data_IF_062299125701
#
_entry.id   IF_062299125701
#
_cell.length_a   1.000
_cell.length_b   1.000
_cell.length_c   1.000
_cell.angle_alpha   90.00
_cell.angle_beta   90.00
_cell.angle_gamma   90.00
#
_symmetry.space_group_name_H-M   'P 1'
#
loop_
_entity.id
_entity.type
_entity.pdbx_description
1 polymer ?
#
# COMPACT_ATOMS: atom_id res chain seq x y z
N UNK A 1 17.80 -47.76 68.00
CA UNK A 1 16.74 -47.27 67.17
C UNK A 1 16.68 -45.78 66.37
N UNK A 2 17.30 -44.87 66.88
CA UNK A 2 17.68 -43.49 66.86
C UNK A 2 18.34 -43.48 65.49
N UNK A 3 19.47 -44.62 64.48
CA UNK A 3 20.37 -43.89 63.89
C UNK A 3 19.25 -44.00 62.56
N UNK A 4 18.61 -45.46 62.30
CA UNK A 4 17.79 -45.87 61.80
C UNK A 4 16.63 -44.65 61.09
N UNK A 5 16.37 -43.87 62.26
CA UNK A 5 15.13 -43.15 62.07
C UNK A 5 15.40 -41.87 61.29
N UNK A 6 16.71 -41.73 61.69
CA UNK A 6 17.53 -39.99 61.49
C UNK A 6 18.07 -40.28 59.93
N UNK A 7 18.01 -41.55 59.34
CA UNK A 7 18.79 -41.86 58.16
C UNK A 7 17.49 -41.52 57.47
N UNK A 8 16.07 -42.56 57.36
CA UNK A 8 14.58 -42.46 57.10
C UNK A 8 14.36 -41.18 56.76
N UNK A 9 14.62 -39.98 57.96
CA UNK A 9 14.13 -38.85 57.37
C UNK A 9 15.25 -38.23 56.61
N UNK A 10 16.41 -38.02 56.67
CA UNK A 10 16.87 -38.00 55.56
C UNK A 10 16.68 -37.79 53.72
N UNK A 11 16.25 -39.54 54.09
CA UNK A 11 16.67 -39.76 52.61
C UNK A 11 15.02 -39.22 52.22
N UNK A 12 13.64 -39.14 53.04
CA UNK A 12 13.15 -38.59 52.87
C UNK A 12 12.83 -36.86 52.11
N UNK A 13 13.76 -35.84 53.12
CA UNK A 13 14.08 -34.32 52.92
C UNK A 13 14.81 -34.57 51.46
N UNK A 14 15.33 -35.63 51.33
CA UNK A 14 16.22 -35.48 49.76
C UNK A 14 15.53 -35.41 48.85
N UNK A 15 14.18 -36.96 48.42
CA UNK A 15 13.57 -37.07 47.58
C UNK A 15 12.89 -35.65 47.77
N UNK A 16 12.40 -34.98 48.46
CA UNK A 16 11.07 -33.64 48.31
C UNK A 16 12.03 -32.53 47.71
N UNK A 17 13.02 -32.42 48.32
CA UNK A 17 14.37 -31.42 47.88
C UNK A 17 14.55 -31.82 46.37
N UNK A 18 14.64 -33.19 45.94
CA UNK A 18 14.34 -32.97 44.16
C UNK A 18 13.63 -32.71 43.44
N UNK A 19 12.06 -32.96 44.16
CA UNK A 19 10.58 -33.06 43.38
C UNK A 19 11.28 -31.20 43.31
N UNK A 20 11.07 -30.51 44.06
CA UNK A 20 11.18 -28.99 44.23
C UNK A 20 11.79 -28.73 43.65
N UNK A 21 13.18 -29.03 43.21
CA UNK A 21 14.04 -28.52 42.26
C UNK A 21 13.68 -28.76 40.91
N UNK A 22 13.10 -29.89 40.74
CA UNK A 22 12.90 -30.43 39.36
C UNK A 22 11.42 -29.30 38.81
N UNK A 23 10.79 -28.39 39.03
CA UNK A 23 9.52 -27.46 39.03
C UNK A 23 10.15 -26.50 38.72
N UNK A 24 11.48 -25.52 38.94
CA UNK A 24 11.63 -24.16 39.17
C UNK A 24 12.45 -24.89 37.72
N UNK A 25 11.77 -24.14 36.24
CA UNK A 25 12.17 -23.90 35.35
C UNK A 25 12.51 -24.59 33.81
N UNK A 26 12.09 -25.73 34.17
CA UNK A 26 11.42 -27.09 33.41
C UNK A 26 11.29 -26.48 31.91
N UNK A 27 10.13 -25.70 32.28
CA UNK A 27 8.73 -25.13 31.24
C UNK A 27 9.49 -24.08 30.70
N UNK A 28 9.99 -23.06 30.90
CA UNK A 28 10.48 -21.84 30.73
C UNK A 28 11.31 -21.51 29.39
N UNK A 29 12.01 -22.44 28.52
CA UNK A 29 12.59 -22.38 27.24
C UNK A 29 11.91 -22.91 26.76
N UNK A 30 10.78 -24.01 26.56
CA UNK A 30 9.69 -24.48 25.92
C UNK A 30 8.73 -23.41 25.57
N UNK A 31 8.54 -22.88 26.63
CA UNK A 31 7.12 -21.55 26.48
C UNK A 31 7.85 -20.11 25.55
N UNK A 32 8.93 -20.27 25.69
CA UNK A 32 9.83 -18.83 25.26
C UNK A 32 10.00 -19.02 24.17
N UNK A 33 10.34 -19.99 23.77
CA UNK A 33 10.05 -20.81 22.42
C UNK A 33 8.86 -21.17 21.03
N UNK A 34 7.36 -21.22 22.07
CA UNK A 34 6.39 -21.33 21.69
C UNK A 34 5.81 -19.64 21.36
N UNK A 35 6.43 -19.06 22.07
CA UNK A 35 6.15 -17.84 21.93
C UNK A 35 6.74 -17.12 20.83
N UNK A 36 8.18 -17.25 20.73
CA UNK A 36 9.04 -16.81 19.89
C UNK A 36 8.32 -17.03 18.20
N UNK A 37 7.86 -18.55 18.57
CA UNK A 37 7.19 -18.94 17.17
C UNK A 37 5.95 -18.32 16.89
N UNK A 38 5.00 -18.00 17.60
CA UNK A 38 3.66 -17.05 17.53
C UNK A 38 3.92 -16.03 17.34
N UNK A 39 5.21 -15.22 17.54
CA UNK A 39 5.13 -13.83 17.14
C UNK A 39 5.68 -13.82 15.59
N UNK A 40 6.16 -14.37 15.47
CA UNK A 40 6.36 -14.95 13.79
C UNK A 40 5.69 -15.47 12.92
N UNK A 41 5.02 -16.43 13.54
CA UNK A 41 3.58 -16.85 12.59
C UNK A 41 2.74 -15.43 12.61
N UNK A 42 2.98 -14.07 13.79
CA UNK A 42 2.04 -13.03 13.40
C UNK A 42 2.76 -12.27 12.75
N UNK A 43 3.72 -11.87 12.24
CA UNK A 43 4.39 -11.35 10.95
C UNK A 43 4.15 -12.12 9.70
N UNK A 44 4.33 -13.30 9.77
CA UNK A 44 4.20 -13.80 8.45
C UNK A 44 2.61 -13.85 8.29
N UNK A 45 1.53 -13.82 8.79
CA UNK A 45 0.29 -13.42 8.53
C UNK A 45 0.44 -11.80 8.10
N UNK A 46 0.39 -10.71 8.94
CA UNK A 46 0.62 -9.42 8.18
C UNK A 46 1.58 -9.34 6.80
N UNK A 47 2.78 -9.96 6.89
CA UNK A 47 3.25 -9.76 5.51
C UNK A 47 2.37 -10.56 4.36
N UNK A 48 1.17 -11.58 4.54
CA UNK A 48 0.88 -12.58 3.75
C UNK A 48 -0.39 -11.30 3.43
N UNK A 49 -1.32 -10.43 4.17
CA UNK A 49 -2.31 -10.30 3.84
C UNK A 49 -1.54 -8.72 3.64
N UNK A 50 -0.78 -8.46 3.77
CA UNK A 50 -0.32 -6.78 2.51
C UNK A 50 0.14 -7.82 1.21
N UNK A 51 0.71 -8.63 1.20
CA UNK A 51 0.82 -9.17 -0.14
C UNK A 51 -0.37 -9.34 -1.01
N UNK A 52 -1.19 -9.96 -0.40
CA UNK A 52 -2.91 -10.28 -1.00
C UNK A 52 -3.40 -8.99 -1.25
N UNK A 53 -3.02 -7.65 -0.54
CA UNK A 53 -3.85 -6.64 -1.11
C UNK A 53 -2.81 -5.69 -2.33
N UNK A 54 -1.43 -6.12 -2.12
CA UNK A 54 -1.07 -5.44 -3.01
C UNK A 54 -1.25 -5.19 -4.99
N UNK A 55 -2.17 -6.33 -5.40
CA UNK A 55 -2.94 -6.05 -6.43
C UNK A 55 -4.07 -5.65 -6.50
N UNK A 56 -4.55 -5.70 -5.84
CA UNK A 56 -6.05 -4.59 -5.53
C UNK A 56 -5.40 -3.50 -5.52
N UNK A 57 -4.05 -3.01 -5.28
CA UNK A 57 -3.83 -1.43 -5.01
C UNK A 57 -3.34 -0.84 -6.54
N UNK A 58 -2.68 -2.13 -6.81
CA UNK A 58 -2.07 -2.03 -8.61
C UNK A 58 -2.83 -1.50 -9.69
N UNK A 59 -4.08 -2.61 -9.06
CA UNK A 59 -5.52 -2.31 -10.37
C UNK A 59 -5.91 -0.89 -10.22
N UNK A 60 -6.16 -0.31 -8.81
CA UNK A 60 -7.09 1.01 -8.63
C UNK A 60 -5.81 1.97 -9.47
N UNK A 61 -4.64 1.82 -9.09
CA UNK A 61 -3.71 2.73 -9.48
C UNK A 61 -3.83 3.16 -10.98
N UNK A 62 -3.65 1.86 -11.47
CA UNK A 62 -3.98 1.73 -13.02
C UNK A 62 -5.19 2.46 -13.66
N UNK A 63 -6.19 2.02 -12.81
CA UNK A 63 -7.47 2.85 -13.64
C UNK A 63 -7.42 4.47 -13.51
N UNK A 64 -6.71 4.61 -12.13
CA UNK A 64 -6.45 6.10 -12.08
C UNK A 64 -5.47 6.56 -13.35
N UNK A 65 -4.18 5.90 -13.78
CA UNK A 65 -3.74 6.21 -14.39
C UNK A 65 -4.27 6.60 -15.74
N UNK A 66 -5.01 5.01 -16.02
CA UNK A 66 -6.01 5.10 -17.29
C UNK A 66 -6.63 6.59 -17.40
N UNK A 67 -7.80 6.95 -16.82
CA UNK A 67 -8.20 8.60 -16.54
C UNK A 67 -7.69 9.06 -16.83
N UNK A 68 -6.57 9.76 -15.99
CA UNK A 68 -5.55 10.85 -15.96
C UNK A 68 -5.06 10.86 -17.64
N UNK A 69 -4.64 9.88 -17.70
CA UNK A 69 -4.31 9.89 -19.45
C UNK A 69 -4.97 10.13 -20.30
N UNK A 70 -6.77 9.44 -20.03
CA UNK A 70 -7.52 10.21 -21.47
C UNK A 70 -7.91 11.92 -20.65
N UNK A 71 -8.17 12.07 -19.53
CA UNK A 71 -8.10 13.46 -19.39
C UNK A 71 -7.49 14.58 -19.94
N UNK A 72 -6.23 13.88 -19.92
CA UNK A 72 -4.80 15.30 -20.41
C UNK A 72 -4.83 15.02 -21.93
N UNK A 73 -5.26 13.77 -22.46
CA UNK A 73 -5.04 13.90 -24.07
C UNK A 73 -6.34 15.13 -24.45
N UNK A 74 -7.53 14.30 -23.91
CA UNK A 74 -9.16 15.61 -24.05
C UNK A 74 -8.29 17.09 -24.09
N UNK A 75 -8.09 17.07 -22.82
CA UNK A 75 -7.89 18.47 -22.72
C UNK A 75 -6.62 19.21 -23.91
N UNK A 76 -5.55 18.44 -23.80
CA UNK A 76 -4.41 18.96 -24.97
C UNK A 76 -5.22 19.29 -26.63
N UNK A 77 -5.90 17.91 -26.69
CA UNK A 77 -6.81 18.04 -28.05
C UNK A 77 -7.56 19.25 -28.12
N UNK A 78 -8.53 19.71 -27.08
CA UNK A 78 -9.06 20.63 -26.56
C UNK A 78 -8.71 21.99 -26.55
N UNK A 79 -7.48 21.79 -26.38
CA UNK A 79 -6.41 23.06 -26.36
C UNK A 79 -5.81 23.32 -27.57
N UNK A 80 -5.45 22.22 -28.11
CA UNK A 80 -5.18 22.51 -29.94
C UNK A 80 -6.01 22.95 -30.61
N UNK A 81 -6.94 22.21 -30.66
CA UNK A 81 -8.23 22.71 -31.71
C UNK A 81 -8.99 24.22 -31.35
N UNK A 82 -9.02 24.47 -29.79
CA UNK A 82 -9.25 26.15 -29.40
C UNK A 82 -8.09 26.89 -30.16
N UNK A 83 -6.90 26.63 -30.16
CA UNK A 83 -5.62 27.65 -30.67
C UNK A 83 -5.76 27.51 -32.30
N UNK A 84 -6.43 26.50 -33.13
CA UNK A 84 -6.04 26.35 -34.25
C UNK A 84 -6.95 27.10 -34.83
N UNK A 85 -6.16 28.13 -36.08
CA UNK A 85 -7.18 29.35 -36.67
C UNK A 85 -7.43 28.25 -37.95
N UNK A 86 -8.81 28.15 -37.90
CA UNK A 86 -9.57 27.24 -38.68
C UNK A 86 -10.16 28.56 -39.65
N UNK A 87 -9.49 28.48 -41.00
CA UNK A 87 -9.87 29.75 -42.14
C UNK A 87 -11.20 28.57 -42.91
N UNK A 88 -12.64 29.09 -42.91
CA UNK A 88 -13.69 28.38 -43.58
C UNK A 88 -13.60 28.78 -45.44
N UNK A 89 -13.32 27.72 -45.79
CA UNK A 89 -13.12 27.92 -47.32
C UNK A 89 -13.82 28.62 -48.40
N UNK A 90 -15.15 28.51 -47.49
CA UNK A 90 -15.84 29.77 -48.79
C UNK A 90 -15.26 31.37 -48.24
N UNK A 91 -14.81 31.33 -47.22
CA UNK A 91 -14.24 32.85 -47.37
C UNK A 91 -12.92 32.99 -47.60
N UNK A 92 -12.46 31.95 -48.47
CA UNK A 92 -10.95 31.98 -49.22
C UNK A 92 -11.36 32.65 -50.46
N UNK A 93 -12.44 32.15 -51.12
CA UNK A 93 -13.11 32.07 -52.18
C UNK A 93 -13.97 33.98 -52.50
N UNK A 94 -14.43 34.43 -51.36
CA UNK A 94 -15.27 35.61 -51.63
C UNK A 94 -14.49 36.70 -51.01
N UNK A 95 -14.15 38.10 -51.53
CA UNK A 95 -12.71 38.97 -51.05
C UNK A 95 -13.82 39.91 -49.75
N UNK A 96 -14.94 39.69 -49.91
CA UNK A 96 -15.83 40.38 -48.91
C UNK A 96 -16.00 39.77 -47.24
N UNK A 97 -15.92 38.19 -47.77
CA UNK A 97 -16.19 37.65 -46.64
C UNK A 97 -14.41 37.52 -45.90
N UNK A 98 -13.82 37.62 -46.87
CA UNK A 98 -12.07 37.13 -46.23
C UNK A 98 -12.28 38.40 -45.52
N UNK A 99 -12.60 39.70 -45.68
CA UNK A 99 -11.76 40.95 -45.45
C UNK A 99 -12.95 41.06 -43.84
N UNK A 100 -14.12 40.82 -43.95
CA UNK A 100 -14.71 40.49 -42.51
C UNK A 100 -14.13 39.62 -41.51
N UNK A 101 -13.54 38.57 -41.50
CA UNK A 101 -12.67 37.41 -40.95
C UNK A 101 -11.50 37.76 -40.49
N UNK A 102 -10.88 39.17 -41.57
CA UNK A 102 -9.67 39.66 -41.19
C UNK A 102 -10.18 40.34 -39.79
N UNK A 103 -11.46 41.55 -40.49
CA UNK A 103 -11.36 42.51 -39.01
C UNK A 103 -11.57 41.64 -37.57
N UNK A 104 -12.90 40.65 -37.69
CA UNK A 104 -13.16 40.26 -36.79
C UNK A 104 -11.86 39.00 -35.98
N UNK A 105 -10.95 38.79 -36.84
CA UNK A 105 -9.66 38.42 -36.19
C UNK A 105 -8.86 39.79 -35.63
N UNK A 106 -8.66 40.50 -36.16
CA UNK A 106 -7.95 41.45 -35.80
C UNK A 106 -8.19 42.31 -34.02
N UNK A 107 -10.38 42.14 -33.74
CA UNK A 107 -10.65 42.31 -33.05
C UNK A 107 -10.33 41.55 -31.77
N UNK A 108 -10.32 39.81 -31.72
CA UNK A 108 -10.40 39.29 -31.03
C UNK A 108 -8.89 39.22 -30.63
N UNK A 109 -8.00 39.39 -31.30
CA UNK A 109 -6.53 39.71 -30.91
C UNK A 109 -6.05 41.00 -30.23
N UNK A 110 -7.02 41.88 -29.89
CA UNK A 110 -7.26 43.45 -29.18
C UNK A 110 -7.26 42.66 -27.52
N UNK A 111 -8.26 41.53 -27.89
CA UNK A 111 -9.03 41.62 -26.70
C UNK A 111 -8.04 40.65 -25.59
N UNK A 112 -7.74 39.75 -26.03
CA UNK A 112 -6.61 38.85 -25.65
C UNK A 112 -5.03 39.43 -24.56
#
# INVERSE_FOLDING_TARGET
>A
MTAVARRSFTAGFVILAAMLLSACGINSIPTYEEQAKAAWSEVLNQYQRRSDLIPNLVETVKAYAKQEQTVLTQVVEARAKATQMTVPEDIITDPDKFKKWQEAQGELGAAL
#
